data_IF_898898339027
#
_entry.id   IF_898898339027
#
_cell.length_a   1.000
_cell.length_b   1.000
_cell.length_c   1.000
_cell.angle_alpha   90.00
_cell.angle_beta   90.00
_cell.angle_gamma   90.00
#
_symmetry.space_group_name_H-M   'P 1'
#
loop_
_entity.id
_entity.type
_entity.pdbx_description
1 polymer ?
#
# COMPACT_ATOMS: atom_id res chain seq x y z
N UNK A 1 -17.16 -16.13 -5.90
CA UNK A 1 -17.43 -14.59 -7.03
C UNK A 1 -17.23 -13.34 -6.70
N UNK A 2 -17.27 -12.64 -6.03
CA UNK A 2 -17.09 -11.65 -5.09
C UNK A 2 -15.44 -11.30 -4.85
N UNK A 3 -14.89 -12.08 -3.93
CA UNK A 3 -13.83 -11.80 -3.87
C UNK A 3 -13.04 -12.35 -4.88
N UNK A 4 -13.11 -13.13 -5.73
CA UNK A 4 -12.07 -12.99 -7.08
C UNK A 4 -12.45 -11.83 -8.09
N UNK A 5 -13.19 -11.30 -8.14
CA UNK A 5 -13.60 -9.70 -8.57
C UNK A 5 -13.26 -8.58 -7.87
N UNK A 6 -13.07 -8.49 -6.53
CA UNK A 6 -12.49 -7.73 -5.72
C UNK A 6 -10.79 -7.75 -5.91
N UNK A 7 -10.30 -9.14 -6.32
CA UNK A 7 -9.12 -9.56 -6.38
C UNK A 7 -8.60 -8.51 -7.80
N UNK A 8 -9.05 -8.71 -8.85
CA UNK A 8 -9.00 -7.95 -10.02
C UNK A 8 -9.14 -6.41 -9.59
N UNK A 9 -9.82 -5.79 -9.26
CA UNK A 9 -10.10 -5.17 -8.78
C UNK A 9 -8.49 -3.89 -8.06
N UNK A 10 -8.10 -4.72 -6.96
CA UNK A 10 -7.10 -3.99 -6.17
C UNK A 10 -6.19 -4.38 -7.09
N UNK A 11 -6.06 -5.54 -8.03
CA UNK A 11 -4.84 -5.66 -8.47
C UNK A 11 -3.99 -4.64 -9.45
N UNK A 12 -5.45 -3.75 -9.95
CA UNK A 12 -5.02 -2.17 -10.81
C UNK A 12 -3.71 -1.45 -10.03
N UNK A 13 -4.12 -1.08 -8.12
CA UNK A 13 -2.91 -0.07 -7.64
C UNK A 13 -1.69 -0.61 -8.18
N UNK A 14 -1.23 -2.05 -7.51
CA UNK A 14 0.08 -1.86 -7.96
C UNK A 14 0.67 -1.95 -9.26
N UNK A 15 0.21 -2.91 -9.98
CA UNK A 15 0.02 -2.56 -11.72
C UNK A 15 -0.01 -1.00 -12.30
N UNK A 16 -1.11 -0.33 -11.63
CA UNK A 16 -1.07 1.14 -12.00
C UNK A 16 0.13 1.90 -11.43
N UNK A 17 0.40 1.61 -10.33
CA UNK A 17 1.53 2.52 -10.17
C UNK A 17 3.07 2.12 -10.31
N UNK A 18 3.64 0.64 -10.98
CA UNK A 18 4.43 0.41 -11.18
C UNK A 18 4.31 0.92 -12.93
N UNK A 19 3.44 0.76 -13.51
CA UNK A 19 3.60 1.06 -15.53
C UNK A 19 3.04 2.39 -14.95
N UNK A 20 2.85 3.48 -13.94
CA UNK A 20 3.38 4.65 -13.82
C UNK A 20 4.59 5.37 -13.85
N UNK A 21 5.70 5.02 -13.08
CA UNK A 21 7.06 4.80 -13.27
C UNK A 21 7.77 4.66 -14.72
N UNK A 22 6.96 3.39 -14.97
CA UNK A 22 7.76 2.73 -16.31
C UNK A 22 7.17 3.69 -17.53
N UNK A 23 6.16 4.44 -17.64
CA UNK A 23 5.25 5.42 -18.45
C UNK A 23 6.49 6.74 -18.29
N UNK A 24 6.33 6.97 -16.95
CA UNK A 24 7.08 8.59 -16.51
C UNK A 24 8.23 9.05 -16.91
N UNK A 25 9.28 7.64 -16.51
CA UNK A 25 10.60 7.20 -16.97
C UNK A 25 10.89 7.41 -18.61
N UNK A 26 9.95 6.81 -18.82
CA UNK A 26 10.23 6.94 -20.72
C UNK A 26 9.84 7.81 -21.48
N UNK A 27 8.79 8.42 -21.19
CA UNK A 27 7.87 9.56 -21.70
C UNK A 27 9.01 10.88 -21.26
N UNK A 28 9.56 11.30 -20.13
CA UNK A 28 10.83 12.06 -20.18
C UNK A 28 11.94 11.76 -20.81
N UNK A 29 12.18 10.83 -21.39
CA UNK A 29 13.60 9.83 -22.02
C UNK A 29 13.60 10.50 -23.29
N UNK A 30 12.45 9.84 -24.09
CA UNK A 30 11.94 10.58 -25.36
C UNK A 30 11.83 11.83 -25.42
N UNK A 31 11.05 12.40 -24.38
CA UNK A 31 10.67 13.99 -24.83
C UNK A 31 11.75 14.75 -24.45
N UNK A 32 12.71 14.52 -23.36
CA UNK A 32 14.04 15.16 -22.78
C UNK A 32 12.87 16.63 -22.09
N UNK A 33 11.96 16.06 -22.05
CA UNK A 33 11.27 16.84 -20.80
C UNK A 33 9.87 16.61 -19.53
N UNK A 34 10.44 16.27 -18.44
CA UNK A 34 9.50 15.93 -17.54
C UNK A 34 7.70 16.33 -17.69
N UNK A 35 7.48 17.43 -17.88
CA UNK A 35 6.03 17.61 -18.11
C UNK A 35 5.65 17.00 -19.06
N UNK A 36 6.30 16.50 -20.22
CA UNK A 36 5.27 15.19 -21.15
C UNK A 36 5.23 13.97 -20.02
N UNK A 37 5.57 13.71 -19.22
CA UNK A 37 5.16 12.75 -18.49
C UNK A 37 3.77 13.07 -17.70
N UNK A 38 3.81 13.97 -17.22
CA UNK A 38 2.45 14.59 -16.42
C UNK A 38 1.18 14.94 -17.35
N UNK A 39 1.61 14.68 -18.70
CA UNK A 39 0.39 15.40 -19.77
C UNK A 39 -0.08 13.66 -20.30
N UNK A 40 0.53 12.73 -19.96
CA UNK A 40 0.45 11.12 -20.57
C UNK A 40 -1.05 10.82 -19.75
N UNK A 41 -1.23 11.09 -18.09
CA UNK A 41 -2.29 10.33 -17.26
C UNK A 41 -3.39 11.32 -17.88
N UNK A 42 -3.86 12.49 -17.50
CA UNK A 42 -4.99 13.19 -18.44
C UNK A 42 -5.02 12.26 -19.42
N UNK A 43 -4.57 12.34 -20.97
CA UNK A 43 -4.78 11.18 -21.64
C UNK A 43 -5.64 9.78 -21.71
N UNK A 44 -4.63 9.50 -20.67
CA UNK A 44 -5.16 7.45 -20.62
C UNK A 44 -6.61 8.27 -19.71
N UNK A 45 -6.75 9.07 -18.59
CA UNK A 45 -8.10 9.59 -17.93
C UNK A 45 -9.15 9.62 -18.79
N UNK A 46 -9.18 10.37 -19.68
CA UNK A 46 -9.83 10.49 -20.44
C UNK A 46 -10.24 9.17 -21.76
N UNK A 47 -9.74 9.04 -21.80
CA UNK A 47 -10.03 7.41 -22.56
C UNK A 47 -10.40 6.15 -21.07
N UNK A 48 -10.20 6.10 -20.19
CA UNK A 48 -10.75 5.45 -19.68
C UNK A 48 -12.15 5.94 -19.12
N UNK A 49 -11.98 7.26 -18.93
CA UNK A 49 -13.78 7.72 -18.76
C UNK A 49 -15.03 7.50 -20.06
N UNK A 50 -14.20 7.48 -21.41
CA UNK A 50 -14.88 6.95 -22.46
C UNK A 50 -15.31 5.47 -22.87
N UNK A 51 -14.19 4.77 -22.23
CA UNK A 51 -15.02 3.12 -22.29
C UNK A 51 -15.76 3.00 -21.17
N UNK A 52 -15.62 3.59 -19.98
CA UNK A 52 -16.47 3.51 -18.62
C UNK A 52 -18.33 3.73 -19.10
N UNK A 53 -18.01 5.18 -19.89
CA UNK A 53 -19.39 5.57 -20.68
C UNK A 53 -19.93 4.57 -21.51
N UNK A 54 -19.36 3.62 -22.14
CA UNK A 54 -19.72 2.79 -23.29
C UNK A 54 -20.09 1.39 -22.76
N UNK A 55 -19.31 0.62 -22.03
CA UNK A 55 -18.76 -0.30 -21.58
C UNK A 55 -19.58 -0.60 -20.39
N UNK A 56 -19.81 0.31 -19.54
CA UNK A 56 -20.32 0.20 -17.98
C UNK A 56 -21.69 0.10 -18.14
N UNK A 57 -22.27 -0.62 -17.85
CA UNK A 57 -23.91 -0.57 -17.66
C UNK A 57 -24.31 -0.24 -16.40
N UNK A 58 -24.92 1.03 -15.86
CA UNK A 58 -25.00 0.86 -14.56
C UNK A 58 -26.53 0.04 -14.13
N UNK A 59 -26.33 -0.87 -13.06
CA UNK A 59 -27.37 -1.67 -12.76
C UNK A 59 -28.52 -0.73 -11.76
N UNK A 60 -29.50 -1.14 -12.19
CA UNK A 60 -30.78 -0.26 -11.13
C UNK A 60 -30.81 -0.60 -9.81
N UNK A 61 -30.53 0.60 -9.12
CA UNK A 61 -30.33 1.16 -8.24
C UNK A 61 -31.09 -0.31 -6.39
N UNK A 62 -30.20 -1.20 -5.80
CA UNK A 62 -30.79 -1.80 -5.42
C UNK A 62 -30.77 -3.62 -5.49
N UNK A 63 -30.32 -3.68 -6.94
CA UNK A 63 -30.76 -4.42 -7.54
C UNK A 63 -29.65 -5.68 -7.00
N UNK A 64 -28.69 -5.44 -6.23
CA UNK A 64 -27.78 -6.55 -5.37
C UNK A 64 -28.16 -6.75 -3.71
N UNK A 65 -29.09 -6.01 -3.53
CA UNK A 65 -29.87 -5.93 -2.28
C UNK A 65 -31.03 -6.81 -2.01
N UNK A 66 -31.69 -7.28 -2.74
CA UNK A 66 -32.70 -8.12 -2.92
C UNK A 66 -32.57 -9.60 -2.61
N UNK A 67 -31.56 -9.85 -2.25
CA UNK A 67 -31.66 -11.10 -1.16
C UNK A 67 -31.57 -11.21 0.41
N UNK A 68 -32.01 -9.97 0.80
CA UNK A 68 -32.54 -9.80 2.36
C UNK A 68 -34.07 -9.47 2.18
N UNK A 69 -35.02 -9.93 2.76
CA UNK A 69 -36.12 -9.56 3.03
C UNK A 69 -36.34 -8.87 4.30
N UNK A 70 -35.00 -7.98 4.66
CA UNK A 70 -35.33 -7.37 5.80
C UNK A 70 -34.97 -5.82 5.49
N UNK A 71 -36.09 -4.64 5.81
CA UNK A 71 -36.10 -3.74 5.29
C UNK A 71 -34.43 -2.82 5.62
N UNK A 72 -33.49 -2.52 5.13
CA UNK A 72 -32.57 -1.88 5.29
C UNK A 72 -33.00 -0.45 5.94
N UNK A 73 -32.26 -0.75 7.26
CA UNK A 73 -32.65 0.90 8.50
C UNK A 73 -31.43 1.68 7.95
N UNK A 74 -31.69 3.18 7.21
CA UNK A 74 -31.10 3.86 7.06
C UNK A 74 -30.71 4.80 8.13
N UNK A 75 -29.61 4.99 8.92
CA UNK A 75 -29.28 6.28 10.00
C UNK A 75 -28.51 7.16 9.54
N UNK A 76 -28.43 8.36 10.28
CA UNK A 76 -28.05 9.65 9.98
C UNK A 76 -26.31 9.29 9.72
N UNK A 77 -26.05 10.11 9.04
CA UNK A 77 -24.11 9.75 8.84
C UNK A 77 -23.92 10.04 10.35
N UNK A 78 -24.19 11.50 11.02
CA UNK A 78 -23.43 11.47 12.22
C UNK A 78 -23.18 10.06 13.41
N UNK A 79 -24.46 9.39 13.28
CA UNK A 79 -24.94 7.93 14.09
C UNK A 79 -23.94 7.23 13.37
N UNK A 80 -23.99 7.03 11.52
CA UNK A 80 -23.15 6.19 11.13
C UNK A 80 -21.57 6.33 11.54
N UNK A 81 -20.96 7.66 11.69
CA UNK A 81 -19.49 7.87 11.85
C UNK A 81 -19.60 7.77 13.35
N UNK A 82 -20.18 8.24 14.44
CA UNK A 82 -20.06 7.55 15.86
C UNK A 82 -19.67 5.99 16.05
N UNK A 83 -20.66 5.25 15.37
CA UNK A 83 -20.55 3.77 15.19
C UNK A 83 -19.64 3.31 14.70
N UNK A 84 -19.12 4.15 13.49
CA UNK A 84 -17.62 3.24 12.79
C UNK A 84 -16.48 3.92 14.25
N UNK A 85 -16.03 4.82 14.72
CA UNK A 85 -15.58 5.48 15.87
C UNK A 85 -15.90 4.97 17.16
N UNK A 86 -16.53 3.76 16.92
CA UNK A 86 -16.49 2.83 18.30
C UNK A 86 -16.17 1.48 18.09
N UNK A 87 -16.26 0.98 16.60
CA UNK A 87 -16.03 -0.33 16.42
C UNK A 87 -14.52 -0.54 15.97
N UNK A 88 -14.02 -0.92 17.46
CA UNK A 88 -12.87 -0.75 17.22
C UNK A 88 -11.79 -2.05 16.21
N UNK A 89 -12.29 -3.02 15.15
CA UNK A 89 -12.21 -3.41 14.47
C UNK A 89 -11.53 -2.80 13.43
N UNK A 90 -12.87 -1.95 12.85
CA UNK A 90 -12.66 -0.98 11.83
C UNK A 90 -11.62 -0.08 12.10
N UNK A 91 -11.22 0.65 13.61
CA UNK A 91 -10.51 1.92 13.49
C UNK A 91 -8.99 1.01 13.65
N UNK A 92 -8.71 -0.16 14.12
CA UNK A 92 -7.88 -1.02 13.71
C UNK A 92 -7.06 -1.11 12.96
N UNK A 93 -7.79 -1.86 12.14
CA UNK A 93 -8.05 -2.51 10.62
C UNK A 93 -7.36 -1.10 9.65
N UNK A 94 -8.34 0.17 9.97
CA UNK A 94 -7.61 1.49 9.13
C UNK A 94 -6.14 2.15 9.77
N UNK A 95 -6.48 1.86 11.08
CA UNK A 95 -4.67 2.38 10.89
C UNK A 95 -3.51 2.02 10.76
N UNK A 96 -3.98 0.10 10.80
CA UNK A 96 -3.07 -0.81 10.27
C UNK A 96 -3.06 -0.41 8.98
N UNK A 97 -3.55 -0.15 8.09
CA UNK A 97 -3.58 -0.39 6.89
C UNK A 97 -3.02 1.27 6.21
N UNK A 98 -3.40 2.55 7.29
CA UNK A 98 -2.91 3.81 7.10
C UNK A 98 -0.94 3.32 6.92
N UNK A 99 -0.99 2.41 7.97
CA UNK A 99 0.92 2.22 8.26
C UNK A 99 1.33 1.72 6.90
N UNK A 100 0.49 0.53 6.67
CA UNK A 100 1.23 0.34 5.11
C UNK A 100 1.28 1.01 4.25
N UNK A 101 0.36 2.09 3.85
CA UNK A 101 -0.18 3.15 2.97
C UNK A 101 1.60 3.82 2.30
N UNK A 102 1.56 4.46 4.26
CA UNK A 102 2.72 5.16 5.12
C UNK A 102 4.01 4.52 4.37
N UNK A 103 4.23 3.27 4.45
CA UNK A 103 5.17 2.45 3.99
C UNK A 103 5.60 2.39 2.69
N UNK A 104 4.41 2.03 1.50
CA UNK A 104 4.39 2.24 0.66
C UNK A 104 4.58 3.17 -0.04
N UNK A 105 4.14 4.50 0.48
CA UNK A 105 3.92 5.71 -0.31
C UNK A 105 5.78 6.37 -0.36
N UNK A 106 6.07 6.05 1.10
CA UNK A 106 7.50 6.20 1.10
C UNK A 106 8.29 5.29 0.07
N UNK A 107 8.28 4.20 0.27
CA UNK A 107 9.12 3.36 -0.64
C UNK A 107 9.18 4.01 -2.10
N UNK A 108 7.87 4.08 -2.18
CA UNK A 108 7.65 4.73 -3.73
C UNK A 108 8.44 6.14 -4.25
N UNK A 109 8.31 7.05 -3.23
CA UNK A 109 8.94 8.37 -3.47
C UNK A 109 10.35 7.93 -3.89
N UNK A 110 11.32 7.43 -2.58
CA UNK A 110 12.24 7.69 -1.97
C UNK A 110 13.42 6.33 -2.54
N UNK A 111 12.59 4.88 -3.08
CA UNK A 111 13.55 4.10 -3.59
C UNK A 111 14.37 4.22 -4.37
N UNK A 112 13.63 4.52 -5.64
CA UNK A 112 14.54 5.02 -6.72
C UNK A 112 16.02 5.99 -6.29
N UNK A 113 15.26 7.02 -6.04
CA UNK A 113 16.55 8.03 -5.41
C UNK A 113 17.35 7.42 -4.28
N UNK A 114 16.88 6.86 -3.70
CA UNK A 114 17.72 5.62 -2.71
C UNK A 114 19.27 5.12 -3.84
N UNK A 115 18.54 4.24 -4.19
CA UNK A 115 19.32 3.18 -5.18
C UNK A 115 20.45 4.09 -6.41
N UNK A 116 19.66 5.11 -6.91
CA UNK A 116 20.83 5.88 -7.50
C UNK A 116 21.53 6.01 -6.88
N UNK A 117 21.69 7.09 -5.41
CA UNK A 117 22.76 7.29 -4.51
C UNK A 117 23.17 6.34 -4.07
N UNK A 118 23.11 5.22 -3.71
CA UNK A 118 24.05 4.32 -3.44
C UNK A 118 24.75 3.86 -4.68
N UNK A 119 24.32 3.45 -5.90
CA UNK A 119 25.36 3.28 -6.49
C UNK A 119 26.31 4.39 -7.01
N UNK A 120 26.04 5.42 -6.73
CA UNK A 120 27.06 6.55 -7.44
C UNK A 120 28.22 6.28 -6.11
N UNK A 121 27.88 6.28 -4.86
CA UNK A 121 28.05 6.24 -3.76
C UNK A 121 29.77 5.00 -4.44
N UNK A 122 28.92 3.79 -4.27
CA UNK A 122 29.61 2.50 -4.69
C UNK A 122 30.75 2.99 -5.74
N UNK A 123 30.67 3.98 -6.45
CA UNK A 123 31.47 3.96 -7.93
C UNK A 123 31.04 2.92 -9.17
N UNK A 124 30.23 2.76 -9.07
CA UNK A 124 29.07 1.85 -10.00
C UNK A 124 28.77 2.69 -10.94
N UNK A 125 28.25 4.04 -10.92
CA UNK A 125 28.21 4.90 -12.04
C UNK A 125 28.54 5.99 -11.70
N UNK A 126 29.30 7.01 -13.03
CA UNK A 126 29.88 8.58 -12.98
C UNK A 126 29.22 9.39 -12.14
N UNK A 127 29.44 10.82 -12.10
CA UNK A 127 29.19 11.55 -11.06
C UNK A 127 28.39 12.06 -12.51
N UNK A 128 27.27 12.78 -12.69
CA UNK A 128 26.46 13.30 -13.97
C UNK A 128 27.64 14.32 -14.31
N UNK A 129 27.93 14.63 -15.71
CA UNK A 129 28.35 15.85 -16.23
C UNK A 129 27.65 17.39 -16.29
N UNK A 130 28.07 18.19 -15.49
CA UNK A 130 27.22 19.42 -15.01
C UNK A 130 26.19 19.86 -15.88
N UNK A 131 24.86 20.57 -15.90
CA UNK A 131 23.77 20.85 -16.77
C UNK A 131 22.76 19.36 -17.68
N UNK A 132 23.19 17.73 -17.27
CA UNK A 132 22.12 17.14 -17.72
C UNK A 132 21.42 16.22 -16.35
N UNK A 133 20.16 16.25 -17.12
CA UNK A 133 19.42 15.61 -15.95
C UNK A 133 19.82 13.88 -16.12
N UNK A 134 20.41 14.25 -14.34
CA UNK A 134 21.24 12.72 -14.24
C UNK A 134 20.00 11.59 -14.18
N UNK A 135 20.48 10.92 -14.66
CA UNK A 135 19.99 8.98 -14.94
C UNK A 135 18.77 8.11 -14.10
N UNK A 136 18.57 9.23 -13.13
CA UNK A 136 17.54 8.73 -12.01
C UNK A 136 16.41 7.59 -12.79
N UNK A 137 16.42 7.45 -13.65
CA UNK A 137 15.40 6.96 -15.08
C UNK A 137 15.32 5.44 -15.03
N UNK A 138 16.46 5.28 -15.33
CA UNK A 138 16.93 3.51 -15.09
C UNK A 138 16.88 2.67 -13.97
N UNK A 139 16.79 3.39 -12.56
CA UNK A 139 16.47 2.91 -11.07
C UNK A 139 15.12 3.11 -11.27
N UNK A 140 14.37 3.95 -11.39
CA UNK A 140 12.63 3.92 -11.38
C UNK A 140 11.98 2.94 -12.42
N UNK A 141 12.72 2.58 -13.47
CA UNK A 141 12.03 1.84 -14.74
C UNK A 141 12.48 0.54 -14.44
N UNK A 142 13.84 0.20 -13.11
CA UNK A 142 13.88 -1.11 -12.45
C UNK A 142 12.61 -1.35 -11.79
N UNK A 143 12.87 -0.80 -10.53
CA UNK A 143 11.92 -0.21 -9.78
C UNK A 143 10.62 -0.25 -9.69
N UNK A 144 9.92 -0.07 -11.26
CA UNK A 144 8.60 -0.03 -11.56
C UNK A 144 8.14 -1.32 -12.02
N UNK A 145 9.33 -1.88 -12.91
CA UNK A 145 8.96 -3.44 -13.53
C UNK A 145 8.52 -4.21 -12.28
N UNK A 146 9.94 -3.94 -11.14
CA UNK A 146 9.65 -4.88 -9.41
C UNK A 146 8.35 -4.91 -8.99
N UNK A 147 7.54 -3.21 -8.95
CA UNK A 147 6.38 -3.24 -8.39
C UNK A 147 5.31 -3.43 -9.40
N UNK A 148 5.62 -3.41 -10.18
CA UNK A 148 3.96 -4.54 -10.92
C UNK A 148 4.39 -5.73 -10.81
N UNK A 149 5.40 -6.36 -11.09
CA UNK A 149 5.70 -8.27 -10.89
C UNK A 149 5.19 -8.19 -9.72
N UNK A 150 5.86 -7.75 -8.12
CA UNK A 150 5.51 -7.66 -6.95
C UNK A 150 4.13 -7.56 -6.54
N UNK A 151 3.62 -6.30 -7.37
CA UNK A 151 1.93 -6.52 -7.09
C UNK A 151 1.06 -7.27 -7.49
N UNK A 152 1.74 -8.18 -8.36
CA UNK A 152 0.41 -9.23 -9.62
C UNK A 152 0.74 -10.44 -8.60
N UNK A 153 1.67 -10.79 -8.11
CA UNK A 153 2.31 -12.00 -7.15
C UNK A 153 1.83 -12.17 -5.76
N UNK A 154 2.17 -10.78 -5.34
CA UNK A 154 1.63 -10.73 -3.70
C UNK A 154 -0.10 -10.76 -3.85
N UNK A 155 -0.17 -9.90 -4.74
CA UNK A 155 -1.93 -9.52 -4.21
C UNK A 155 -2.75 -11.27 -4.41
N UNK A 156 -2.16 -11.83 -5.57
CA UNK A 156 -3.20 -12.99 -6.11
C UNK A 156 -2.19 -14.64 -4.94
N UNK A 157 -1.23 -14.34 -4.78
CA UNK A 157 -0.53 -14.80 -3.39
C UNK A 157 -1.79 -14.76 -2.02
N UNK A 158 -1.83 -13.21 -2.00
CA UNK A 158 -2.19 -13.07 -0.63
C UNK A 158 -3.78 -13.59 -0.59
N UNK A 159 -4.51 -13.07 -2.05
CA UNK A 159 -6.03 -14.06 -1.62
C UNK A 159 -6.35 -15.29 -1.46
N UNK A 160 -5.02 -16.09 -2.63
CA UNK A 160 -4.97 -17.75 -2.59
C UNK A 160 -4.83 -18.28 -1.20
N UNK A 161 -3.77 -17.86 -0.09
CA UNK A 161 -2.75 -17.89 1.08
C UNK A 161 -4.12 -17.72 1.99
N UNK A 162 -5.09 -16.64 2.16
CA UNK A 162 -5.92 -16.19 2.93
C UNK A 162 -7.29 -17.28 2.60
N UNK A 163 -7.56 -17.53 1.01
CA UNK A 163 -8.87 -18.16 1.23
C UNK A 163 -9.06 -19.78 1.30
N UNK A 164 -7.22 -20.44 1.52
CA UNK A 164 -7.08 -21.80 1.43
C UNK A 164 -6.66 -22.34 2.86
N UNK A 165 -6.20 -21.20 3.33
CA UNK A 165 -5.95 -20.89 5.23
C UNK A 165 -7.20 -20.62 5.46
N UNK A 166 -8.58 -19.96 5.20
CA UNK A 166 -9.41 -19.56 5.62
C UNK A 166 -10.26 -20.75 5.93
N UNK A 167 -10.09 -22.25 5.36
CA UNK A 167 -10.69 -23.27 4.80
C UNK A 167 -10.23 -24.00 6.79
N UNK A 168 -9.26 -24.02 6.98
CA UNK A 168 -9.12 -24.47 8.22
C UNK A 168 -8.99 -23.81 9.69
N UNK A 169 -8.96 -22.39 9.34
CA UNK A 169 -8.51 -21.55 10.31
C UNK A 169 -9.74 -20.03 10.07
N UNK A 170 -10.41 -19.83 10.50
CA UNK A 170 -11.49 -18.35 10.27
C UNK A 170 -10.40 -17.26 10.81
N UNK A 171 -9.44 -17.77 10.96
CA UNK A 171 -8.63 -16.58 11.74
C UNK A 171 -7.48 -16.28 10.38
N UNK A 172 -7.32 -16.22 9.16
CA UNK A 172 -6.37 -16.49 8.08
C UNK A 172 -6.30 -15.07 7.60
N UNK A 173 -7.59 -14.37 7.53
CA UNK A 173 -6.95 -12.77 6.49
C UNK A 173 -6.12 -12.13 7.07
N UNK A 174 -6.35 -11.93 8.59
CA UNK A 174 -5.59 -10.71 9.25
C UNK A 174 -4.36 -11.34 9.58
N UNK A 175 -4.07 -12.84 10.14
CA UNK A 175 -3.00 -13.58 9.87
C UNK A 175 -1.93 -13.30 8.89
N UNK A 176 -2.91 -13.91 7.68
CA UNK A 176 -1.82 -13.70 6.52
C UNK A 176 -1.25 -11.68 6.60
N UNK A 177 -1.87 -10.93 6.76
CA UNK A 177 -1.77 -9.36 7.01
C UNK A 177 -0.14 -9.81 7.74
N UNK A 178 -0.42 -9.76 8.62
CA UNK A 178 0.55 -9.61 9.52
C UNK A 178 1.69 -10.26 9.96
N UNK A 179 1.58 -11.64 8.96
CA UNK A 179 2.87 -12.45 8.70
C UNK A 179 3.66 -11.45 7.46
N UNK A 180 3.18 -11.07 6.73
CA UNK A 180 3.10 -10.45 5.54
C UNK A 180 3.89 -9.66 5.58
N UNK A 181 3.52 -8.60 6.82
CA UNK A 181 4.25 -7.23 7.56
C UNK A 181 5.29 -7.47 8.24
N UNK A 182 5.06 -8.30 9.45
CA UNK A 182 6.24 -8.86 10.00
C UNK A 182 7.26 -9.15 9.05
N UNK A 183 6.94 -9.86 7.90
CA UNK A 183 7.80 -10.73 7.29
C UNK A 183 8.85 -9.82 6.31
N UNK A 184 7.99 -8.35 5.63
CA UNK A 184 8.42 -7.66 5.03
C UNK A 184 9.81 -6.56 5.59
N UNK A 185 9.39 -6.58 7.03
CA UNK A 185 10.51 -5.55 7.66
C UNK A 185 11.70 -5.81 7.49
N UNK A 186 12.18 -7.18 7.85
CA UNK A 186 13.37 -7.97 7.65
C UNK A 186 13.95 -7.82 6.37
N UNK A 187 13.43 -8.20 5.38
CA UNK A 187 13.86 -7.64 4.08
C UNK A 187 14.09 -6.32 3.83
N UNK A 188 13.14 -5.36 3.52
CA UNK A 188 13.55 -4.13 3.49
C UNK A 188 14.60 -3.45 4.52
N UNK A 189 14.81 -4.14 5.45
CA UNK A 189 16.14 -3.57 6.39
C UNK A 189 17.19 -3.81 5.41
N UNK A 190 17.21 -5.73 5.14
CA UNK A 190 18.35 -5.81 4.49
C UNK A 190 19.19 -5.56 3.10
N UNK A 191 17.59 -5.15 2.46
CA UNK A 191 18.29 -3.97 1.31
C UNK A 191 18.78 -2.89 1.37
N UNK A 192 18.38 -2.13 2.67
CA UNK A 192 18.92 -0.89 2.54
C UNK A 192 20.47 -1.42 3.06
N UNK A 193 20.93 -2.15 4.21
CA UNK A 193 22.01 -2.74 4.90
C UNK A 193 23.05 -3.21 3.43
N UNK A 194 22.76 -3.74 2.28
CA UNK A 194 23.21 -4.67 0.93
C UNK A 194 23.59 -3.49 0.07
N UNK A 195 22.71 -2.26 0.27
CA UNK A 195 22.79 -1.04 -0.92
C UNK A 195 24.24 -0.74 -0.95
N UNK A 196 25.21 -0.53 -0.05
CA UNK A 196 26.74 -0.39 -0.57
C UNK A 196 27.16 -1.44 -0.89
N UNK A 197 27.05 -2.56 -0.49
CA UNK A 197 27.79 -3.85 -1.12
C UNK A 197 27.71 -4.96 -2.46
N UNK A 198 25.85 -4.66 -2.76
CA UNK A 198 25.57 -5.35 -3.75
C UNK A 198 24.31 -4.74 -4.34
N UNK A 199 24.13 -4.12 -5.41
CA UNK A 199 22.68 -3.80 -5.94
C UNK A 199 21.70 -4.29 -6.38
N UNK A 200 22.55 -5.73 -6.44
CA UNK A 200 21.79 -7.07 -7.12
C UNK A 200 20.67 -7.77 -5.70
N UNK A 201 21.49 -7.58 -4.80
CA UNK A 201 21.12 -8.23 -3.27
C UNK A 201 20.32 -7.51 -3.03
N UNK A 202 20.32 -5.98 -3.10
CA UNK A 202 19.05 -4.89 -2.79
C UNK A 202 17.80 -5.59 -3.41
N UNK A 203 18.03 -4.96 -4.79
CA UNK A 203 16.62 -5.84 -5.73
C UNK A 203 16.13 -6.66 -5.21
N UNK A 204 16.94 -8.06 -4.66
CA UNK A 204 16.31 -9.37 -4.64
C UNK A 204 15.31 -8.94 -3.00
N UNK A 205 16.18 -8.03 -2.54
CA UNK A 205 15.90 -8.03 -1.24
C UNK A 205 14.15 -6.67 -1.14
N UNK A 206 14.20 -5.91 -2.08
CA UNK A 206 12.68 -5.09 -2.22
C UNK A 206 11.78 -6.17 -3.47
N UNK A 207 12.27 -6.88 -4.11
CA UNK A 207 11.58 -7.61 -4.86
C UNK A 207 10.65 -8.76 -3.58
N UNK A 208 10.98 -9.18 -2.61
CA UNK A 208 10.42 -9.77 -1.20
C UNK A 208 9.98 -9.21 -0.39
N UNK A 209 10.17 -8.32 -0.15
CA UNK A 209 9.80 -7.02 0.72
C UNK A 209 8.45 -7.01 -0.08
N UNK A 210 8.33 -6.25 -1.35
CA UNK A 210 6.70 -6.01 -1.84
C UNK A 210 6.09 -7.11 -2.21
N UNK A 211 6.50 -8.17 -2.45
CA UNK A 211 5.48 -9.23 -2.33
C UNK A 211 4.74 -9.39 -1.15
N UNK A 212 5.32 -9.63 -0.25
CA UNK A 212 5.43 -9.62 1.17
C UNK A 212 4.32 -8.55 1.58
N UNK A 213 4.53 -7.35 1.76
CA UNK A 213 3.94 -5.97 1.51
C UNK A 213 2.14 -6.30 1.06
N UNK A 214 2.60 -6.65 -0.52
CA UNK A 214 1.50 -6.09 -1.54
C UNK A 214 0.65 -7.11 -0.92
N UNK A 215 0.47 -8.52 -0.18
CA UNK A 215 -0.15 -9.19 0.39
C UNK A 215 -1.32 -8.65 0.80
N UNK A 216 -0.88 -7.86 1.54
CA UNK A 216 -2.34 -6.66 2.50
C UNK A 216 -3.33 -6.32 1.46
N UNK A 217 -3.24 -5.66 0.41
CA UNK A 217 -4.03 -4.92 -0.40
C UNK A 217 -5.50 -5.48 -0.53
N UNK A 218 -5.52 -6.53 -1.01
CA UNK A 218 -6.78 -7.14 -1.38
C UNK A 218 -7.82 -7.54 -0.05
N UNK A 219 -7.02 -8.10 1.01
CA UNK A 219 -7.05 -8.69 2.19
C UNK A 219 -8.07 -7.75 2.86
N UNK A 220 -7.11 -6.88 3.30
CA UNK A 220 -7.92 -5.63 4.66
C UNK A 220 -8.87 -5.27 4.04
N UNK A 221 -9.25 -5.19 2.25
CA UNK A 221 -10.50 -4.87 1.83
C UNK A 221 -11.84 -5.14 2.37
N UNK A 222 -10.91 -6.90 1.93
CA UNK A 222 -12.33 -7.89 2.22
C UNK A 222 -12.52 -7.83 3.86
N UNK A 223 -11.55 -7.82 4.51
CA UNK A 223 -11.98 -7.22 6.07
C UNK A 223 -12.89 -5.96 6.58
N UNK A 224 -12.78 -5.21 5.61
CA UNK A 224 -13.99 -3.97 5.77
C UNK A 224 -15.25 -4.84 5.66
N UNK A 225 -15.20 -5.33 4.77
CA UNK A 225 -16.56 -5.89 3.59
C UNK A 225 -17.37 -6.44 5.08
N UNK A 226 -16.75 -7.19 5.90
CA UNK A 226 -17.81 -8.20 7.02
C UNK A 226 -17.38 -7.57 8.46
N UNK A 227 -16.39 -6.57 8.83
CA UNK A 227 -16.22 -5.73 10.04
C UNK A 227 -17.47 -4.56 9.76
N UNK A 228 -17.61 -3.98 9.09
CA UNK A 228 -18.73 -3.07 9.00
C UNK A 228 -20.38 -3.42 8.19
N UNK A 229 -21.64 -3.35 9.00
CA UNK A 229 -22.76 -3.67 8.42
C UNK A 229 -22.81 -3.31 7.06
N UNK A 230 -23.85 -3.56 5.84
CA UNK A 230 -24.10 -3.29 4.69
C UNK A 230 -24.35 -2.03 4.44
N UNK A 231 -25.27 -1.48 5.24
CA UNK A 231 -25.80 0.17 5.48
C UNK A 231 -24.35 1.47 5.63
N UNK A 232 -23.58 0.88 6.04
CA UNK A 232 -22.36 1.49 6.70
C UNK A 232 -21.02 1.63 5.79
N UNK A 233 -20.99 0.65 4.94
CA UNK A 233 -19.84 -0.04 4.13
C UNK A 233 -19.19 1.42 3.38
N UNK A 234 -20.15 2.01 2.40
CA UNK A 234 -19.27 2.89 1.80
C UNK A 234 -18.65 4.05 2.24
N UNK A 235 -19.37 4.43 3.64
CA UNK A 235 -18.87 5.67 4.60
C UNK A 235 -17.58 4.95 5.02
N UNK A 236 -17.64 3.56 5.45
CA UNK A 236 -16.35 3.29 6.09
C UNK A 236 -15.05 3.41 5.39
N UNK A 237 -15.28 2.54 4.17
CA UNK A 237 -14.24 2.85 2.62
C UNK A 237 -13.88 4.06 2.46
N UNK A 238 -15.07 4.89 2.14
CA UNK A 238 -14.78 6.26 2.14
C UNK A 238 -13.22 6.64 3.45
N UNK A 239 -13.69 6.46 4.61
CA UNK A 239 -13.35 7.13 5.43
C UNK A 239 -11.04 6.10 5.91
N UNK A 240 -11.83 4.83 5.65
CA UNK A 240 -10.29 4.33 4.71
C UNK A 240 -9.26 5.09 4.35
N UNK A 241 -9.71 4.57 2.69
CA UNK A 241 -9.35 5.60 2.28
C UNK A 241 -8.95 6.92 1.77
N UNK A 242 -9.59 7.78 2.58
CA UNK A 242 -9.20 9.35 3.05
C UNK A 242 -7.72 9.08 3.82
N UNK A 243 -8.03 8.52 5.23
CA UNK A 243 -6.74 8.56 5.76
C UNK A 243 -5.84 7.79 5.63
N UNK A 244 -5.80 6.93 4.73
CA UNK A 244 -4.40 5.96 3.96
C UNK A 244 -3.99 6.70 3.52
N UNK A 245 -4.65 7.70 2.53
CA UNK A 245 -4.03 8.92 1.69
C UNK A 245 -3.65 9.77 2.14
N UNK A 246 -4.09 10.74 2.65
CA UNK A 246 -3.64 11.81 3.55
C UNK A 246 -2.47 11.58 4.72
N UNK A 247 -2.55 10.24 5.82
CA UNK A 247 -1.50 10.04 6.48
C UNK A 247 -0.78 9.40 6.15
N UNK A 248 -0.86 8.11 5.03
CA UNK A 248 -0.30 7.01 4.44
C UNK A 248 0.82 7.80 3.43
N UNK A 249 0.17 7.22 2.00
CA UNK A 249 0.78 7.41 0.65
C UNK A 249 1.48 8.78 0.63
N UNK A 250 0.84 9.82 0.79
CA UNK A 250 0.91 11.03 0.48
C UNK A 250 1.75 12.12 1.53
N UNK A 251 1.23 11.72 2.80
CA UNK A 251 1.82 12.50 3.92
C UNK A 251 3.36 11.85 4.43
N UNK A 252 3.79 10.43 4.12
CA UNK A 252 4.72 10.10 4.84
C UNK A 252 5.99 10.59 3.73
N UNK A 253 6.25 10.73 2.14
CA UNK A 253 7.17 11.02 1.30
C UNK A 253 7.55 12.55 2.20
N UNK A 254 6.45 13.32 2.64
CA UNK A 254 6.92 15.07 2.86
C UNK A 254 7.58 14.67 4.19
N UNK A 255 7.14 13.97 5.13
CA UNK A 255 7.33 13.85 6.95
C UNK A 255 9.14 13.17 6.53
N UNK A 256 9.28 12.21 5.89
CA UNK A 256 10.47 12.04 5.56
C UNK A 256 11.46 13.01 5.01
N UNK A 257 10.84 13.70 3.96
CA UNK A 257 11.60 14.58 3.58
C UNK A 257 12.34 15.64 4.70
N UNK A 258 11.36 16.12 5.21
CA UNK A 258 11.87 17.15 6.72
C UNK A 258 12.72 16.46 7.73
N UNK A 259 12.53 15.22 7.82
CA UNK A 259 13.58 14.59 8.94
C UNK A 259 14.70 14.21 7.87
N UNK A 260 14.60 14.36 6.73
CA UNK A 260 16.20 13.84 6.11
C UNK A 260 16.76 15.17 5.82
N UNK A 261 16.13 16.87 6.13
CA UNK A 261 16.73 17.75 5.61
C UNK A 261 17.17 18.12 7.07
N UNK A 262 16.25 18.10 8.25
CA UNK A 262 16.76 18.09 9.75
C UNK A 262 18.09 17.58 10.20
N UNK A 263 18.64 16.21 9.40
CA UNK A 263 19.93 15.23 9.77
C UNK A 263 20.81 15.98 9.36
N UNK A 264 20.46 16.34 7.73
CA UNK A 264 21.57 17.18 7.00
C UNK A 264 22.07 18.35 7.26
N UNK A 265 21.24 19.18 8.54
CA UNK A 265 21.50 20.56 8.56
C UNK A 265 22.76 20.91 9.04
N UNK A 266 23.42 20.20 9.57
CA UNK A 266 24.77 19.83 10.79
C UNK A 266 26.15 19.26 9.87
N UNK A 267 25.58 18.81 8.27
CA UNK A 267 26.59 18.11 7.55
C UNK A 267 27.01 19.06 6.37
N UNK A 268 28.60 19.04 6.21
CA UNK A 268 28.82 19.18 4.86
C UNK A 268 28.06 18.71 3.74
N UNK A 269 27.92 19.15 2.55
CA UNK A 269 26.99 18.76 0.93
C UNK A 269 27.59 18.25 0.86
N UNK A 270 27.64 16.83 0.81
CA UNK A 270 28.78 15.57 -0.46
C UNK A 270 27.63 14.43 -0.37
N UNK A 271 28.28 13.87 -1.73
CA UNK A 271 27.77 12.76 -2.34
C UNK A 271 27.15 11.80 -1.27
N UNK A 272 28.77 11.65 -0.43
CA UNK A 272 28.39 10.65 0.82
C UNK A 272 27.81 10.88 2.10
N UNK A 273 27.70 12.41 2.38
CA UNK A 273 26.41 12.83 3.36
C UNK A 273 25.10 12.70 3.17
N UNK A 274 25.03 13.03 1.38
CA UNK A 274 23.54 12.89 1.04
C UNK A 274 23.13 11.54 1.32
N UNK A 275 23.84 10.48 0.59
CA UNK A 275 23.48 8.89 0.66
C UNK A 275 23.41 8.16 1.93
N UNK A 276 24.42 9.05 3.19
CA UNK A 276 24.67 8.39 4.35
C UNK A 276 23.47 8.78 5.42
N UNK A 277 22.53 10.27 4.60
CA UNK A 277 21.26 10.88 5.34
C UNK A 277 20.47 10.02 5.18
N UNK A 278 19.83 9.62 3.41
CA UNK A 278 19.15 8.84 3.04
C UNK A 278 19.20 7.41 3.88
N UNK A 279 20.66 6.52 3.80
CA UNK A 279 20.77 5.47 4.66
C UNK A 279 20.28 5.73 6.03
N UNK A 280 20.69 6.54 6.50
CA UNK A 280 20.29 6.82 8.06
C UNK A 280 18.77 7.34 8.42
N UNK A 281 17.90 7.18 7.79
CA UNK A 281 16.44 7.78 7.46
C UNK A 281 16.19 6.48 6.81
N UNK A 282 16.43 5.80 5.92
CA UNK A 282 15.92 4.31 5.92
C UNK A 282 16.65 3.40 7.24
N UNK A 283 17.73 4.13 8.21
CA UNK A 283 18.10 3.25 9.32
C UNK A 283 17.26 4.13 10.57
N UNK A 284 16.31 4.87 10.36
CA UNK A 284 15.03 4.86 11.28
C UNK A 284 13.84 3.96 10.52
N UNK A 285 14.34 3.02 9.33
CA UNK A 285 13.81 1.61 9.72
C UNK A 285 13.20 1.31 11.41
N UNK A 286 14.14 1.21 12.32
CA UNK A 286 13.62 1.82 13.87
C UNK A 286 12.04 1.98 13.86
N UNK A 287 10.98 3.35 13.61
CA UNK A 287 9.92 3.42 13.25
C UNK A 287 9.43 3.09 12.32
N UNK A 288 9.57 2.51 11.11
CA UNK A 288 9.46 1.70 9.70
C UNK A 288 8.83 0.36 10.77
N UNK A 289 9.94 -0.67 11.35
CA UNK A 289 9.66 -1.63 11.69
C UNK A 289 8.62 -1.50 13.19
N UNK A 290 8.76 -0.33 13.69
CA UNK A 290 7.58 -0.26 15.00
C UNK A 290 6.45 -0.16 14.00
N UNK A 291 6.15 0.92 13.05
CA UNK A 291 5.19 1.09 12.42
C UNK A 291 4.50 -0.38 11.55
N UNK A 292 5.56 -0.94 11.38
CA UNK A 292 5.33 -2.45 10.64
C UNK A 292 4.64 -3.42 11.83
N UNK A 293 5.35 -3.42 12.98
CA UNK A 293 5.36 -4.62 14.14
C UNK A 293 3.86 -3.74 14.54
N UNK A 294 3.30 -2.27 14.95
CA UNK A 294 2.18 -1.68 15.39
C UNK A 294 1.23 -1.93 14.64
N UNK A 295 1.56 -1.94 13.67
CA UNK A 295 0.46 -2.34 12.18
C UNK A 295 -0.16 -3.62 12.10
N UNK A 296 1.01 -4.66 12.35
CA UNK A 296 0.39 -5.91 12.48
C UNK A 296 0.19 -6.31 13.79
N UNK A 297 0.18 -6.03 15.12
CA UNK A 297 0.42 -6.02 16.34
C UNK A 297 -1.60 -5.39 16.48
N UNK A 298 -1.89 -3.88 15.58
CA UNK A 298 -3.64 -3.61 15.73
C UNK A 298 -4.35 -4.49 14.93
N UNK A 299 -3.63 -4.91 13.75
CA UNK A 299 -4.47 -6.18 12.62
C UNK A 299 -4.93 -7.58 13.90
N UNK A 300 -3.76 -7.89 14.51
CA UNK A 300 -3.79 -9.19 15.35
C UNK A 300 -5.35 -9.15 16.45
N UNK A 301 -4.62 -7.56 16.80
CA UNK A 301 -6.05 -7.20 18.02
C UNK A 301 -7.62 -6.68 17.41
N UNK A 302 -7.06 -6.12 16.18
CA UNK A 302 -8.62 -5.90 15.49
C UNK A 302 -9.27 -7.37 15.47
N UNK A 303 -8.97 -8.40 14.87
CA UNK A 303 -9.22 -9.77 14.33
C UNK A 303 -9.59 -10.28 16.19
N UNK A 304 -8.75 -10.45 17.51
CA UNK A 304 -9.40 -10.61 18.15
C UNK A 304 -10.18 -10.28 18.97
N UNK A 305 -10.62 -9.05 18.29
CA UNK A 305 -12.14 -8.34 18.94
C UNK A 305 -13.43 -8.71 17.60
N UNK A 306 -12.65 -9.17 16.50
CA UNK A 306 -13.83 -9.89 15.82
C UNK A 306 -14.29 -11.03 15.64
N UNK A 307 -13.27 -12.15 16.18
CA UNK A 307 -13.69 -13.35 16.82
C UNK A 307 -14.48 -13.12 18.34
N UNK A 308 -14.21 -12.56 18.91
CA UNK A 308 -14.88 -12.35 20.34
C UNK A 308 -16.01 -11.68 19.97
N UNK A 309 -16.80 -10.81 18.93
CA UNK A 309 -17.70 -10.45 18.38
C UNK A 309 -18.54 -10.89 17.74
N UNK A 310 -17.94 -11.86 17.11
CA UNK A 310 -18.72 -13.33 16.12
C UNK A 310 -19.25 -14.40 17.01
N UNK A 311 -18.22 -14.59 17.95
CA UNK A 311 -18.95 -15.62 18.99
C UNK A 311 -20.00 -15.04 20.27
N UNK A 312 -20.27 -13.75 20.01
CA UNK A 312 -20.94 -13.42 21.10
C UNK A 312 -22.63 -12.79 20.00
N UNK A 313 -22.34 -12.65 18.94
CA UNK A 313 -23.59 -13.02 18.21
C UNK A 313 -23.77 -14.26 17.99
N UNK A 314 -23.10 -15.13 17.70
CA UNK A 314 -23.46 -16.83 17.29
C UNK A 314 -24.41 -16.98 19.03
N UNK A 315 -23.31 -16.65 20.49
CA UNK A 315 -24.51 -17.18 22.03
C UNK A 315 -25.65 -16.64 21.64
N UNK A 316 -25.34 -15.35 21.41
CA UNK A 316 -27.13 -14.51 21.37
C UNK A 316 -28.34 -14.84 20.58
N UNK A 317 -27.54 -15.12 19.30
CA UNK A 317 -28.60 -16.07 18.15
C UNK A 317 -29.08 -17.34 19.26
N UNK A 318 -27.98 -18.39 19.55
CA UNK A 318 -28.30 -19.33 20.42
C UNK A 318 -29.14 -19.42 21.25
N UNK A 319 -29.02 -18.26 22.37
CA UNK A 319 -30.08 -17.72 23.63
C UNK A 319 -31.35 -17.34 22.87
N UNK A 320 -31.65 -16.39 21.91
CA UNK A 320 -32.60 -16.47 21.44
C UNK A 320 -33.71 -17.46 20.71
N UNK A 321 -33.46 -18.71 20.54
CA UNK A 321 -34.18 -20.04 20.48
C UNK A 321 -34.48 -21.14 21.54
#
# INVERSE_FOLDING_TARGET
RRSRMLSIFYFAIPVGSGLGYIVGSKVKDVADDWHWALRVTPGLGALALILLIIVVREPPRGAVETGTDAPLHYTSWTADLRALSHNRSFVLSSLGFTAVAFVTGSLALWAPAFLYRSRLATGNIPPCPSGKVCHADTDSLIFGIITCVTGVLGVTAGVEISRRWHRINPRADPLVCAIGLLGSAPFLFLAVVFAQQSIVATYVFIFIGEILLSLNWAIVADILLYVVIPTRRSTAEAFQILLSHLLGDAGSPYLIGLISDQIQSDRPVSLLSQFRSLEMHLWSAALWVLLVVVSSSLQLVSFRQIVNGQSCMHKVSCTSL
#
